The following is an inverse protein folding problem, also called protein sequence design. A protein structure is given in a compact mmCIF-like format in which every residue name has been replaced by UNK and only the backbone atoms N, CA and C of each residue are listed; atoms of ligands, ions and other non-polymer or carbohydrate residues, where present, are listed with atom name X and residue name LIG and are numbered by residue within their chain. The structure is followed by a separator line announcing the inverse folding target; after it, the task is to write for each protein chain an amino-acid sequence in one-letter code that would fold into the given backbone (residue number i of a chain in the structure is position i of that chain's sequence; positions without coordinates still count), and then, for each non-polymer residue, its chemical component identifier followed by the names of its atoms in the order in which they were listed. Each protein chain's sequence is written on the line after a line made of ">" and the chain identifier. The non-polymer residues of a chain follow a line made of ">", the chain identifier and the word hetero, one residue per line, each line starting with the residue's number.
data_IF_673915931233
#
_entry.id   IF_673915931233
#
_cell.length_a   1.000
_cell.length_b   1.000
_cell.length_c   1.000
_cell.angle_alpha   90.00
_cell.angle_beta   90.00
_cell.angle_gamma   90.00
#
_symmetry.space_group_name_H-M   'P 1'
#
loop_
_entity.id
_entity.type
_entity.pdbx_description
1 polymer ?
#
# COMPACT_ATOMS: atom_id res chain seq x y z
N UNK A 1 -5.97 26.63 26.12
CA UNK A 1 -6.14 26.50 24.85
C UNK A 1 -4.67 26.71 23.91
N UNK A 2 -4.34 27.89 23.53
CA UNK A 2 -2.80 27.89 23.09
C UNK A 2 -2.03 26.75 22.31
N UNK A 3 -1.62 25.68 23.93
CA UNK A 3 -1.21 24.80 23.83
C UNK A 3 -1.45 24.09 22.56
N UNK A 4 -3.00 23.43 22.69
CA UNK A 4 -3.32 22.30 21.76
C UNK A 4 -3.00 22.71 20.11
N UNK A 5 -3.86 24.40 19.97
CA UNK A 5 -3.50 24.98 18.84
C UNK A 5 -2.19 24.77 17.98
N UNK A 6 -1.45 25.08 18.91
CA UNK A 6 0.53 24.35 18.67
C UNK A 6 0.34 23.00 18.31
N UNK A 7 -0.08 22.47 19.29
CA UNK A 7 -0.15 21.09 18.74
C UNK A 7 -0.51 20.44 17.34
N UNK A 8 -1.87 20.96 17.22
CA UNK A 8 -2.27 20.83 15.72
C UNK A 8 -1.58 21.39 14.55
N UNK A 9 -0.80 22.60 14.65
CA UNK A 9 0.16 22.97 13.59
C UNK A 9 1.13 22.34 13.26
N UNK A 10 2.03 21.32 14.60
CA UNK A 10 2.99 20.68 14.36
C UNK A 10 2.92 19.37 13.38
N UNK A 11 1.27 19.14 14.34
CA UNK A 11 0.78 17.72 13.79
C UNK A 11 0.68 17.75 12.06
N UNK A 12 -0.36 19.06 12.27
CA UNK A 12 -0.52 19.16 10.35
C UNK A 12 0.40 19.25 9.37
N UNK A 13 1.61 19.97 10.26
CA UNK A 13 2.71 19.95 9.47
C UNK A 13 3.67 18.92 8.98
N UNK A 14 4.06 17.88 10.34
CA UNK A 14 4.50 16.73 10.00
C UNK A 14 3.51 15.88 9.37
N UNK A 15 2.14 15.51 9.21
CA UNK A 15 1.33 14.88 8.11
C UNK A 15 1.33 15.75 6.90
N UNK A 16 1.50 16.80 6.26
CA UNK A 16 1.70 17.11 4.67
C UNK A 16 3.31 17.02 4.96
N UNK A 17 4.58 16.86 5.48
CA UNK A 17 5.22 16.72 5.02
C UNK A 17 5.41 15.08 4.48
N UNK A 18 4.66 13.93 5.21
CA UNK A 18 4.69 12.55 5.41
C UNK A 18 3.72 12.32 3.81
N UNK A 19 2.80 13.23 3.98
CA UNK A 19 1.72 12.61 2.31
C UNK A 19 2.76 13.24 1.26
N UNK A 20 3.12 14.08 1.24
CA UNK A 20 4.05 14.72 0.34
C UNK A 20 5.52 13.59 0.23
N UNK A 21 5.74 13.03 0.55
CA UNK A 21 6.82 11.57 0.64
C UNK A 21 5.98 10.59 -0.04
N UNK A 22 4.67 10.12 0.30
CA UNK A 22 3.99 9.25 -0.06
C UNK A 22 3.56 9.77 -1.70
N UNK A 23 3.55 10.68 -2.06
CA UNK A 23 3.05 11.97 -2.97
C UNK A 23 3.59 11.48 -4.18
N UNK A 24 4.99 11.89 -4.06
CA UNK A 24 5.79 11.49 -4.70
C UNK A 24 6.29 9.69 -5.07
N UNK A 25 6.35 9.03 -4.29
CA UNK A 25 5.77 7.40 -4.73
C UNK A 25 4.51 7.12 -5.36
N UNK A 26 3.77 7.70 -4.97
CA UNK A 26 2.07 7.29 -6.21
C UNK A 26 2.92 7.57 -7.55
N UNK A 27 3.31 9.56 -7.89
CA UNK A 27 3.73 9.92 -8.77
C UNK A 27 4.52 8.90 -9.66
N UNK A 28 5.63 8.13 -8.84
CA UNK A 28 6.77 6.93 -9.39
C UNK A 28 5.92 5.72 -10.32
N UNK A 29 4.86 5.69 -9.78
CA UNK A 29 4.17 4.52 -10.30
C UNK A 29 3.45 5.03 -11.96
N UNK A 30 3.12 6.23 -11.64
CA UNK A 30 2.29 6.66 -13.08
C UNK A 30 1.13 6.23 -13.21
N UNK A 31 0.71 6.21 -11.50
CA UNK A 31 -0.83 5.54 -11.88
C UNK A 31 -2.11 5.82 -13.02
N UNK A 32 -2.28 7.11 -13.35
CA UNK A 32 -3.17 7.32 -14.57
C UNK A 32 -2.69 7.02 -15.72
N UNK A 33 -1.17 6.79 -16.16
CA UNK A 33 -1.08 6.14 -17.14
C UNK A 33 -1.02 4.50 -17.02
N UNK A 34 -0.38 3.94 -16.33
CA UNK A 34 -0.27 2.37 -15.91
C UNK A 34 -1.46 2.15 -15.78
N UNK A 35 -2.62 2.47 -14.83
CA UNK A 35 -4.21 1.98 -14.66
C UNK A 35 -5.21 3.50 -14.69
N UNK A 36 -5.11 3.68 -16.34
CA UNK A 36 -5.90 4.27 -16.50
C UNK A 36 -7.47 4.40 -15.95
N UNK A 37 -7.90 2.78 -15.53
CA UNK A 37 -9.29 2.59 -14.94
C UNK A 37 -9.66 2.71 -13.70
N UNK A 38 -8.83 3.23 -12.93
CA UNK A 38 -8.76 2.77 -10.86
C UNK A 38 -8.96 4.41 -10.76
N UNK A 39 -9.14 4.48 -9.39
CA UNK A 39 -9.65 5.59 -8.80
C UNK A 39 -8.43 6.21 -8.14
N UNK A 40 -8.36 7.63 -8.63
CA UNK A 40 -6.82 8.12 -7.32
C UNK A 40 -7.72 8.52 -5.91
N UNK A 41 -7.19 7.81 -4.80
CA UNK A 41 -7.42 7.28 -3.33
C UNK A 41 -6.63 7.65 -3.02
N UNK A 42 -5.28 8.56 -3.24
CA UNK A 42 -4.09 8.52 -2.14
C UNK A 42 -4.63 9.68 -0.98
N UNK A 43 -5.31 10.38 -0.78
CA UNK A 43 -5.30 11.10 -0.32
C UNK A 43 -6.38 10.95 1.06
N UNK A 44 -7.19 9.77 0.41
CA UNK A 44 -8.24 9.56 1.32
C UNK A 44 -7.44 7.85 1.36
N UNK A 45 -6.96 7.09 1.23
CA UNK A 45 -6.03 6.51 1.97
C UNK A 45 -5.57 6.88 3.06
N UNK A 46 -4.60 7.50 2.67
CA UNK A 46 -3.99 8.78 4.06
C UNK A 46 -4.74 9.29 4.63
N UNK A 47 -5.80 9.79 5.05
CA UNK A 47 -6.40 10.04 5.78
C UNK A 47 -7.64 9.38 6.96
N UNK A 48 -7.65 8.12 6.37
CA UNK A 48 -8.18 6.97 6.58
C UNK A 48 -6.59 6.43 7.75
N UNK A 49 -5.90 6.56 7.15
CA UNK A 49 -4.32 5.94 8.31
C UNK A 49 -4.25 7.14 9.00
N UNK A 50 -4.43 8.28 9.12
CA UNK A 50 -4.36 9.87 10.04
C UNK A 50 -5.22 9.78 11.32
N UNK A 51 -6.70 8.77 10.59
CA UNK A 51 -7.47 8.72 11.26
C UNK A 51 -7.24 8.03 12.48
N UNK A 52 -6.67 6.32 12.03
CA UNK A 52 -6.58 5.62 13.06
C UNK A 52 -5.40 5.73 14.15
N UNK A 53 -3.94 6.59 13.59
CA UNK A 53 -3.13 6.82 14.70
C UNK A 53 -2.20 8.28 13.88
N UNK A 54 -2.89 9.18 14.89
CA UNK A 54 -2.32 10.91 14.15
C UNK A 54 -1.25 11.19 14.96
N UNK A 55 -0.84 10.22 16.20
CA UNK A 55 0.40 10.57 17.01
C UNK A 55 2.17 10.63 15.80
N UNK A 56 3.08 11.53 16.84
CA UNK A 56 4.24 11.71 15.41
C UNK A 56 4.92 9.97 15.37
N UNK A 57 4.79 9.27 16.10
CA UNK A 57 5.40 7.77 16.76
C UNK A 57 5.35 6.55 15.80
N UNK A 58 4.18 7.34 14.92
CA UNK A 58 3.42 6.12 14.67
C UNK A 58 3.64 6.62 12.71
N UNK A 59 4.68 7.67 12.29
CA UNK A 59 4.77 8.06 11.34
C UNK A 59 5.32 7.29 10.38
N UNK A 60 5.66 6.10 10.35
CA UNK A 60 6.49 4.77 9.92
C UNK A 60 4.96 3.92 9.36
N UNK A 61 4.34 3.55 10.07
CA UNK A 61 3.28 2.80 10.12
C UNK A 61 2.22 3.73 9.37
N UNK A 62 1.72 4.97 9.72
CA UNK A 62 1.27 5.50 8.40
C UNK A 62 1.34 5.72 7.05
N UNK A 63 3.02 5.82 6.82
CA UNK A 63 3.45 5.95 5.29
C UNK A 63 3.16 4.40 4.96
N UNK A 64 3.48 3.03 5.30
CA UNK A 64 3.63 1.76 5.48
C UNK A 64 1.90 1.73 5.22
N UNK A 65 1.28 1.58 5.68
CA UNK A 65 -0.10 1.26 6.04
C UNK A 65 -0.89 2.37 4.45
N UNK A 66 -0.69 3.25 4.25
CA UNK A 66 -1.28 4.27 3.23
C UNK A 66 -0.57 3.41 1.74
N UNK A 67 0.68 3.19 1.54
CA UNK A 67 0.86 2.88 0.31
C UNK A 67 0.20 1.07 -0.06
N UNK A 68 0.24 0.55 1.29
CA UNK A 68 -0.46 -1.21 1.14
C UNK A 68 -1.89 -0.48 0.48
N UNK A 69 -2.87 0.61 1.79
CA UNK A 69 -3.75 0.76 1.28
C UNK A 69 -4.27 1.28 -0.16
N UNK A 70 -3.28 1.85 -0.85
CA UNK A 70 -3.29 2.57 -2.09
C UNK A 70 -2.92 1.27 -3.20
N UNK A 71 -2.44 0.22 -3.01
CA UNK A 71 -1.96 -1.14 -3.82
C UNK A 71 -3.54 -1.56 -4.00
N UNK A 72 -4.02 -1.71 -2.83
CA UNK A 72 -5.45 -2.56 -2.46
C UNK A 72 -6.76 -1.94 -2.77
N UNK A 73 -6.40 -0.43 -3.00
CA UNK A 73 -7.64 0.13 -3.95
C UNK A 73 -7.01 0.10 -5.53
N UNK A 74 -5.84 -0.21 -6.25
CA UNK A 74 -5.57 -0.22 -7.33
C UNK A 74 -6.37 -1.93 -7.74
N UNK A 75 -6.00 -2.59 -6.72
CA UNK A 75 -6.10 -4.05 -6.84
C UNK A 75 -7.94 -4.42 -6.70
N UNK A 76 -8.89 -3.54 -5.71
CA UNK A 76 -9.97 -3.70 -5.70
C UNK A 76 -10.79 -3.40 -7.16
N UNK A 77 -10.46 -2.14 -7.73
CA UNK A 77 -10.62 -1.79 -9.09
C UNK A 77 -10.24 -2.48 -10.56
N UNK A 78 -9.43 -3.71 -9.93
CA UNK A 78 -8.79 -4.60 -11.30
C UNK A 78 -10.13 -5.94 -10.75
N UNK A 79 -10.28 -6.50 -9.51
CA UNK A 79 -11.23 -7.37 -9.10
C UNK A 79 -12.42 -7.26 -9.84
N UNK A 80 -12.91 -6.04 -9.13
CA UNK A 80 -14.63 -5.56 -9.74
C UNK A 80 -14.76 -5.04 -10.82
N UNK A 81 -13.99 -4.41 -12.21
CA UNK A 81 -14.30 -3.93 -12.97
C UNK A 81 -13.56 -4.04 -14.52
N UNK A 82 -12.14 -4.63 -14.35
CA UNK A 82 -11.18 -5.07 -15.34
C UNK A 82 -10.74 -6.34 -15.61
N UNK A 83 -9.96 -7.05 -14.61
CA UNK A 83 -9.51 -8.53 -15.00
C UNK A 83 -10.58 -9.42 -15.04
N UNK A 84 -10.25 -9.95 -15.90
CA UNK A 84 -10.92 -11.38 -16.71
C UNK A 84 -10.78 -12.33 -15.25
N UNK A 85 -11.48 -13.20 -15.45
CA UNK A 85 -11.44 -14.75 -14.44
C UNK A 85 -9.95 -15.17 -14.33
N UNK A 86 -9.31 -15.73 -15.93
CA UNK A 86 -8.05 -15.84 -15.69
C UNK A 86 -7.07 -15.01 -15.69
N UNK A 87 -6.96 -14.17 -15.62
CA UNK A 87 -5.88 -13.16 -14.83
C UNK A 87 -5.88 -13.27 -13.75
N UNK A 88 -7.19 -12.93 -13.12
CA UNK A 88 -7.23 -12.85 -11.57
C UNK A 88 -6.97 -14.04 -11.03
N UNK A 89 -7.24 -15.71 -11.39
CA UNK A 89 -7.15 -16.70 -10.62
C UNK A 89 -5.45 -16.99 -10.96
N UNK A 90 -4.78 -16.16 -11.94
CA UNK A 90 -3.09 -16.29 -12.11
C UNK A 90 -2.73 -15.70 -11.19
N UNK A 91 -3.37 -14.35 -11.13
CA UNK A 91 -2.79 -13.41 -9.88
C UNK A 91 -2.57 -13.70 -8.40
N UNK A 92 -4.38 -14.35 -7.83
CA UNK A 92 -4.01 -14.70 -6.96
C UNK A 92 -2.94 -16.15 -6.53
N UNK A 93 -3.15 -16.45 -7.50
CA UNK A 93 -1.65 -17.38 -7.04
C UNK A 93 -0.48 -17.46 -6.86
N UNK A 94 -0.78 -15.89 -7.72
CA UNK A 94 0.99 -15.79 -7.47
C UNK A 94 0.89 -14.65 -6.45
N UNK A 95 0.07 -14.01 -5.71
CA UNK A 95 -0.23 -13.51 -4.44
C UNK A 95 0.01 -14.23 -3.55
N UNK A 96 -0.60 -15.64 -3.64
CA UNK A 96 -0.64 -16.59 -2.52
C UNK A 96 0.95 -17.19 -2.42
N UNK A 97 1.59 -17.17 -3.26
CA UNK A 97 3.14 -17.61 -3.51
C UNK A 97 4.42 -16.44 -2.93
N UNK A 98 3.87 -15.04 -3.32
CA UNK A 98 4.49 -14.05 -2.52
C UNK A 98 6.19 -14.22 -2.93
N UNK A 99 6.44 -14.75 -3.93
CA UNK A 99 7.52 -14.88 -4.93
C UNK A 99 8.10 -13.80 -5.90
N UNK A 100 9.11 -13.14 -6.06
CA UNK A 100 9.52 -12.58 -7.55
C UNK A 100 9.44 -13.37 -9.04
N UNK A 101 9.77 -14.51 -8.54
CA UNK A 101 9.41 -15.61 -9.88
C UNK A 101 8.23 -15.75 -10.66
N UNK A 102 7.40 -14.86 -10.07
CA UNK A 102 5.88 -14.92 -10.30
C UNK A 102 5.89 -13.81 -11.02
N UNK A 103 6.71 -13.01 -11.37
CA UNK A 103 6.26 -11.55 -11.89
C UNK A 103 6.22 -11.73 -13.28
N UNK A 104 7.30 -12.33 -13.73
CA UNK A 104 7.00 -12.59 -15.31
C UNK A 104 6.13 -13.37 -16.28
N UNK A 105 5.00 -14.23 -15.05
CA UNK A 105 4.07 -14.54 -15.63
C UNK A 105 2.58 -14.09 -15.58
N UNK A 106 2.85 -12.90 -15.18
CA UNK A 106 1.13 -11.97 -15.16
C UNK A 106 1.32 -10.84 -16.27
N UNK A 107 0.03 -10.56 -16.63
CA UNK A 107 -0.29 -9.35 -17.55
C UNK A 107 0.57 -8.37 -17.03
N UNK A 108 1.08 -7.35 -17.81
CA UNK A 108 1.85 -6.18 -18.10
C UNK A 108 1.36 -5.09 -16.92
N UNK A 109 0.21 -4.49 -16.31
CA UNK A 109 -0.05 -3.49 -15.55
C UNK A 109 -0.39 -4.34 -14.20
N UNK A 110 -0.60 -6.00 -13.89
CA UNK A 110 -0.10 -6.65 -13.17
C UNK A 110 1.26 -6.75 -12.46
N UNK A 111 2.17 -6.78 -13.43
CA UNK A 111 3.49 -7.12 -13.01
C UNK A 111 3.74 -5.74 -12.06
N UNK A 112 3.23 -4.63 -12.72
CA UNK A 112 3.61 -3.13 -12.02
C UNK A 112 3.03 -3.33 -10.62
N UNK A 113 1.91 -3.26 -10.19
CA UNK A 113 1.15 -3.60 -9.23
C UNK A 113 2.24 -4.80 -7.99
N UNK A 114 2.47 -6.18 -8.46
CA UNK A 114 2.97 -7.09 -7.57
C UNK A 114 4.41 -6.39 -7.71
N UNK A 115 4.99 -6.40 -8.25
CA UNK A 115 6.78 -5.54 -7.91
C UNK A 115 6.20 -4.65 -7.11
N UNK A 116 5.80 -3.94 -6.98
CA UNK A 116 5.74 -2.39 -5.95
C UNK A 116 5.18 -3.38 -4.60
N UNK A 117 4.05 -3.83 -4.97
CA UNK A 117 3.80 -4.81 -3.23
C UNK A 117 5.12 -5.20 -2.61
N UNK A 118 6.39 -6.15 -3.67
CA UNK A 118 7.01 -6.57 -2.93
C UNK A 118 8.01 -5.53 -2.32
N UNK A 119 7.96 -4.39 -3.52
CA UNK A 119 8.98 -3.33 -2.75
C UNK A 119 8.64 -2.76 -1.62
N UNK A 120 7.88 -2.50 -1.21
CA UNK A 120 6.71 -1.43 0.01
C UNK A 120 6.64 -2.76 1.39
N UNK A 121 6.56 -4.17 0.75
CA UNK A 121 7.08 -5.11 1.83
C UNK A 121 8.12 -5.54 2.42
N UNK A 122 9.44 -5.27 1.36
CA UNK A 122 10.63 -5.17 1.82
C UNK A 122 11.31 -3.81 2.42
N UNK A 123 10.89 -2.67 1.93
CA UNK A 123 11.16 -1.86 2.49
C UNK A 123 10.78 -1.79 3.79
N UNK A 124 9.46 -2.20 4.52
CA UNK A 124 9.09 -2.58 5.84
C UNK A 124 9.68 -3.37 6.67
N UNK A 125 10.37 -4.76 5.86
CA UNK A 125 10.99 -5.82 6.39
C UNK A 125 12.63 -5.25 6.93
N UNK A 126 12.91 -4.25 5.83
CA UNK A 126 14.20 -3.73 6.66
C UNK A 126 14.15 -3.30 7.25
N UNK A 127 13.27 -2.44 7.90
CA UNK A 127 12.93 -1.56 8.87
C UNK A 127 12.55 -2.52 10.29
N UNK A 128 11.59 -3.31 10.09
CA UNK A 128 11.15 -4.33 10.97
C UNK A 128 12.50 -4.97 11.54
N UNK A 129 13.21 -5.68 11.06
CA UNK A 129 14.05 -6.63 11.17
C UNK A 129 15.24 -5.85 12.17
N UNK A 130 15.76 -4.38 11.59
CA UNK A 130 16.15 -4.07 12.73
C UNK A 130 15.84 -3.66 14.17
N UNK A 131 14.51 -3.96 14.55
CA UNK A 131 14.12 -3.82 15.93
C UNK A 131 13.77 -5.68 16.01
N UNK A 132 14.03 -6.29 15.25
CA UNK A 132 13.89 -7.75 15.76
C UNK A 132 12.06 -8.17 15.28
N UNK A 133 11.79 -7.42 14.63
CA UNK A 133 9.81 -7.04 14.23
C UNK A 133 9.25 -7.78 13.13
N UNK A 134 10.74 -8.48 12.22
CA UNK A 134 9.90 -9.02 10.94
C UNK A 134 9.06 -10.16 11.34
N UNK A 135 8.74 -10.21 12.08
CA UNK A 135 7.46 -11.67 11.74
C UNK A 135 5.98 -10.64 11.72
N UNK A 136 6.28 -9.05 12.00
CA UNK A 136 5.13 -8.88 12.25
C UNK A 136 5.14 -8.10 10.46
N UNK A 137 5.50 -8.11 9.54
CA UNK A 137 5.69 -8.18 7.95
C UNK A 137 5.11 -9.14 7.68
N UNK A 138 5.46 -10.74 8.04
CA UNK A 138 4.89 -11.71 7.82
C UNK A 138 3.52 -11.91 8.19
N UNK A 139 2.73 -11.69 9.23
CA UNK A 139 1.49 -11.12 9.87
C UNK A 139 0.84 -10.32 8.53
N UNK A 140 1.52 -9.17 8.33
CA UNK A 140 1.14 -8.11 7.00
C UNK A 140 0.63 -8.44 5.90
N UNK A 141 1.25 -9.67 5.66
CA UNK A 141 1.28 -10.27 4.39
C UNK A 141 0.23 -11.15 4.28
N UNK A 142 0.35 -12.36 5.56
CA UNK A 142 -0.81 -13.13 5.51
C UNK A 142 -2.09 -12.24 5.75
N UNK A 143 -2.69 -11.09 5.62
CA UNK A 143 -3.71 -10.38 6.06
C UNK A 143 -4.15 -10.10 4.47
N UNK A 144 -3.11 -9.81 3.85
CA UNK A 144 -3.19 -9.54 2.48
C UNK A 144 -3.76 -11.23 1.64
N UNK A 145 -3.14 -12.50 1.95
CA UNK A 145 -3.69 -13.52 1.22
C UNK A 145 -5.15 -13.22 1.98
N UNK A 146 -5.61 -13.33 2.67
CA UNK A 146 -7.04 -13.41 3.63
C UNK A 146 -8.16 -12.46 2.61
N UNK A 147 -7.38 -11.01 2.71
CA UNK A 147 -8.31 -10.50 1.85
C UNK A 147 -8.62 -10.90 0.17
N UNK A 148 -7.72 -11.28 -0.29
CA UNK A 148 -7.85 -11.88 -1.37
C UNK A 148 -8.55 -12.72 -1.53
N UNK A 149 -8.39 -14.13 -0.74
CA UNK A 149 -9.68 -15.04 -0.55
C UNK A 149 -11.25 -15.33 -0.36
N UNK A 150 -11.49 -13.84 0.23
CA UNK A 150 -12.59 -13.40 0.14
C UNK A 150 -12.74 -12.63 -0.90
N UNK A 151 -11.93 -11.93 -1.73
CA UNK A 151 -12.64 -11.42 -3.26
C UNK A 151 -12.44 -12.50 -4.29
N UNK A 152 -12.01 -13.06 -4.43
CA UNK A 152 -11.74 -14.58 -5.16
C UNK A 152 -12.86 -15.64 -5.33
#
# INVERSE_FOLDING_TARGET
>A
MKFAKLDFKILQHLHKMEINKINRWWKGLDVATNFPFIRDRLVECYFWMMGAYFEPHYAVARAFVTKVTCLLSILDDIYDAYGTYEELEMFTKAVQRWDTNCIDQLPDYMKLWYSEALNVYNDMEDLMSKEGKSYRVQLAIEAVYMIFTFCS
#
